data_IF_449667646516
#
_entry.id   IF_449667646516
#
_cell.length_a   1.000
_cell.length_b   1.000
_cell.length_c   1.000
_cell.angle_alpha   90.00
_cell.angle_beta   90.00
_cell.angle_gamma   90.00
#
_symmetry.space_group_name_H-M   'P 1'
#
loop_
_entity.id
_entity.type
_entity.pdbx_description
1 polymer ?
#
# COMPACT_ATOMS: atom_id res chain seq x y z
N UNK A 1 20.30 -11.56 7.27
CA UNK A 1 20.28 -11.92 6.25
C UNK A 1 18.88 -11.35 5.88
N UNK A 2 17.49 -12.03 6.24
CA UNK A 2 16.06 -11.97 6.24
C UNK A 2 15.80 -10.17 6.16
N UNK A 3 16.16 -10.21 7.16
CA UNK A 3 15.69 -8.81 7.80
C UNK A 3 16.17 -7.38 6.80
N UNK A 4 17.69 -7.25 6.97
CA UNK A 4 18.15 -6.50 5.77
C UNK A 4 17.61 -6.61 4.37
N UNK A 5 17.49 -7.71 3.81
CA UNK A 5 16.77 -7.70 2.18
C UNK A 5 15.27 -7.18 1.86
N UNK A 6 14.34 -7.42 3.61
CA UNK A 6 13.07 -6.55 3.20
C UNK A 6 13.36 -4.68 3.52
N UNK A 7 14.54 -4.69 4.09
CA UNK A 7 14.79 -3.47 4.51
C UNK A 7 15.44 -2.49 2.98
N UNK A 8 16.41 -3.24 2.45
CA UNK A 8 16.57 -2.77 1.06
C UNK A 8 15.11 -2.21 -0.30
N UNK A 9 14.23 -3.11 -0.27
CA UNK A 9 13.03 -3.32 -0.88
C UNK A 9 12.48 -2.25 -0.50
N UNK A 10 12.17 -2.41 0.82
CA UNK A 10 11.62 -0.94 1.58
C UNK A 10 12.24 0.16 1.16
N UNK A 11 13.30 0.47 1.63
CA UNK A 11 14.12 1.91 0.82
C UNK A 11 13.83 2.32 -0.27
N UNK A 12 14.30 1.01 -1.17
CA UNK A 12 14.28 0.98 -2.65
C UNK A 12 12.56 2.20 -3.12
N UNK A 13 11.53 1.84 -2.87
CA UNK A 13 9.83 1.60 -2.43
C UNK A 13 10.12 3.41 -2.01
N UNK A 14 10.62 3.50 -0.69
CA UNK A 14 10.55 5.01 -0.02
C UNK A 14 11.03 5.50 -1.04
N UNK A 15 12.42 5.81 -1.76
CA UNK A 15 13.06 6.70 -2.36
C UNK A 15 12.58 6.95 -4.05
N UNK A 16 12.60 5.77 -4.72
CA UNK A 16 11.94 5.96 -5.60
C UNK A 16 10.57 5.70 -5.77
N UNK A 17 9.99 6.01 -5.09
CA UNK A 17 8.49 6.21 -5.28
C UNK A 17 7.73 7.65 -4.60
N UNK A 18 9.14 8.75 -4.35
CA UNK A 18 9.13 9.84 -3.45
C UNK A 18 8.59 11.24 -4.59
N UNK A 19 9.04 11.36 -5.76
CA UNK A 19 8.23 12.33 -6.29
C UNK A 19 7.21 11.79 -7.28
N UNK A 20 7.05 10.69 -7.77
CA UNK A 20 5.60 9.94 -8.36
C UNK A 20 4.28 10.14 -7.35
N UNK A 21 4.74 9.97 -6.14
CA UNK A 21 3.67 9.92 -4.98
C UNK A 21 3.53 11.61 -4.32
N UNK A 22 4.08 12.43 -4.62
CA UNK A 22 4.25 13.98 -4.19
C UNK A 22 3.30 14.33 -5.48
N UNK A 23 3.98 13.84 -6.55
CA UNK A 23 3.22 14.61 -7.78
C UNK A 23 1.79 14.17 -7.95
N UNK A 24 0.91 13.21 -7.65
CA UNK A 24 -0.06 12.89 -7.55
C UNK A 24 -0.77 12.39 -6.08
N UNK A 25 -0.22 13.01 -4.94
CA UNK A 25 -0.98 13.48 -3.90
C UNK A 25 -1.31 12.07 -3.24
N UNK A 26 -0.64 10.88 -3.71
CA UNK A 26 -0.13 9.91 -2.76
C UNK A 26 0.82 9.85 -1.46
N UNK A 27 0.13 9.39 -0.74
CA UNK A 27 1.29 8.94 0.95
C UNK A 27 1.78 7.90 0.64
N UNK A 28 3.05 7.89 0.91
CA UNK A 28 4.16 6.76 0.90
C UNK A 28 4.01 6.17 2.49
N UNK A 29 4.13 4.85 2.73
CA UNK A 29 4.09 4.74 4.02
C UNK A 29 5.12 5.67 5.05
N UNK A 30 4.71 5.85 6.36
CA UNK A 30 5.87 7.36 6.87
C UNK A 30 5.83 6.68 8.23
N UNK A 31 6.95 5.35 8.70
CA UNK A 31 6.65 4.87 10.26
C UNK A 31 7.34 6.27 11.30
N UNK A 32 6.50 5.92 12.48
CA UNK A 32 6.81 7.21 13.57
C UNK A 32 8.40 6.60 13.47
N UNK A 33 9.53 8.00 13.96
CA UNK A 33 10.91 7.92 13.91
C UNK A 33 11.58 6.84 12.96
N UNK A 34 10.70 6.77 11.71
CA UNK A 34 11.56 5.95 11.02
C UNK A 34 11.61 4.16 11.39
N UNK A 35 10.93 4.00 12.35
CA UNK A 35 11.26 2.75 13.24
C UNK A 35 10.43 1.89 12.43
N UNK A 36 10.62 0.63 11.66
CA UNK A 36 9.68 -0.10 11.26
C UNK A 36 10.22 -1.79 10.93
N UNK A 37 9.77 -2.32 10.75
CA UNK A 37 10.21 -4.23 10.64
C UNK A 37 10.47 -4.74 9.13
N UNK A 38 9.77 -3.86 8.15
CA UNK A 38 9.62 -3.92 6.98
C UNK A 38 9.20 -5.25 6.41
N UNK A 39 7.85 -5.21 7.40
CA UNK A 39 7.01 -6.60 6.88
C UNK A 39 6.08 -6.32 5.67
N UNK A 40 5.39 -4.95 5.26
CA UNK A 40 5.10 -4.72 4.28
C UNK A 40 5.97 -3.26 3.28
N UNK A 41 5.21 -2.72 2.88
CA UNK A 41 5.05 -1.36 2.20
C UNK A 41 3.83 -1.02 1.29
N UNK A 42 3.30 0.34 1.86
CA UNK A 42 2.24 0.67 1.67
C UNK A 42 2.10 1.97 0.63
N UNK A 43 1.66 2.67 0.19
CA UNK A 43 0.41 3.66 -0.51
C UNK A 43 -0.72 3.65 -0.15
N UNK A 44 -1.15 5.16 0.05
CA UNK A 44 -2.64 5.36 0.61
C UNK A 44 -2.75 6.70 -0.57
N UNK A 45 -3.71 6.28 -1.42
CA UNK A 45 -4.41 6.74 -2.23
C UNK A 45 -5.13 8.38 -2.55
N UNK A 46 -5.63 8.77 -2.89
CA UNK A 46 -6.10 9.95 -3.01
C UNK A 46 -7.65 9.77 -2.74
N UNK A 47 -8.34 8.53 -3.43
CA UNK A 47 -9.44 7.93 -2.82
C UNK A 47 -9.59 6.26 -3.54
N UNK A 48 -11.03 6.01 -3.41
CA UNK A 48 -10.99 4.44 -3.48
C UNK A 48 -10.88 4.28 -5.20
N UNK A 49 -12.00 4.93 -5.53
CA UNK A 49 -11.10 5.01 -7.45
C UNK A 49 -9.94 4.46 -7.90
N UNK A 50 -9.03 5.65 -7.10
CA UNK A 50 -7.55 5.31 -7.91
C UNK A 50 -7.24 4.36 -7.28
N UNK A 51 -7.33 4.13 -6.03
CA UNK A 51 -6.80 2.25 -5.22
C UNK A 51 -7.31 1.24 -6.17
N UNK A 52 -8.44 1.45 -6.82
CA UNK A 52 -9.35 0.64 -7.29
C UNK A 52 -7.94 0.25 -8.82
N UNK A 53 -8.08 1.54 -9.37
CA UNK A 53 -7.38 1.49 -10.75
C UNK A 53 -6.01 1.25 -10.51
N UNK A 54 -5.15 1.71 -9.74
CA UNK A 54 -4.07 1.45 -9.52
C UNK A 54 -4.10 -0.39 -9.23
N UNK A 55 -4.56 -1.20 -8.40
CA UNK A 55 -4.57 -2.29 -8.23
C UNK A 55 -4.39 -2.94 -9.44
N UNK A 56 -5.55 -2.37 -10.21
CA UNK A 56 -5.90 -3.21 -11.72
C UNK A 56 -5.02 -2.79 -12.77
N UNK A 57 -4.16 -1.98 -12.64
CA UNK A 57 -2.93 -1.28 -13.88
C UNK A 57 -1.86 -2.05 -13.61
N UNK A 58 -1.58 -2.05 -12.08
CA UNK A 58 -0.33 -3.17 -11.52
C UNK A 58 -0.37 -4.42 -11.71
N UNK A 59 -1.84 -4.88 -11.75
CA UNK A 59 -1.69 -6.38 -12.53
C UNK A 59 -1.73 -6.62 -13.96
N UNK A 60 -2.02 -5.38 -14.53
CA UNK A 60 -2.19 -5.57 -15.97
C UNK A 60 -0.52 -5.71 -16.50
N UNK A 61 0.36 -5.25 -15.69
CA UNK A 61 1.76 -5.26 -15.82
C UNK A 61 2.73 -6.44 -14.76
N UNK A 62 1.98 -7.17 -14.35
CA UNK A 62 1.82 -8.78 -13.65
C UNK A 62 2.60 -8.50 -12.43
N UNK A 63 2.31 -7.59 -12.12
CA UNK A 63 2.70 -7.05 -10.41
C UNK A 63 1.60 -7.01 -9.63
N UNK A 64 1.72 -8.21 -8.64
CA UNK A 64 0.12 -8.04 -7.42
C UNK A 64 0.58 -7.09 -6.54
N UNK A 65 -0.30 -5.84 -6.93
CA UNK A 65 -0.52 -4.83 -5.34
C UNK A 65 -2.60 -5.83 -4.89
N UNK A 66 -2.19 -5.24 -3.43
CA UNK A 66 -3.25 -5.77 -3.02
C UNK A 66 -3.73 -4.37 -1.99
N UNK A 67 -5.18 -4.39 -1.74
CA UNK A 67 -5.73 -3.67 -0.54
C UNK A 67 -5.65 -4.16 0.77
N UNK A 68 -5.72 -3.61 2.38
CA UNK A 68 -6.06 -4.15 3.48
C UNK A 68 -6.51 -3.15 4.40
N UNK A 69 -6.98 -3.70 5.12
CA UNK A 69 -8.22 -5.00 5.31
C UNK A 69 -9.50 -4.01 5.35
N UNK A 70 -10.75 -4.62 5.08
CA UNK A 70 -11.80 -4.31 5.21
C UNK A 70 -11.96 -4.29 7.00
N UNK A 71 -12.43 -3.07 7.30
CA UNK A 71 -12.75 -2.83 8.90
C UNK A 71 -13.52 -3.62 9.72
N UNK A 72 -13.11 -4.14 10.72
CA UNK A 72 -13.98 -5.20 11.43
C UNK A 72 -15.29 -4.90 11.81
N UNK A 73 -15.78 -3.45 12.12
CA UNK A 73 -16.68 -3.30 12.15
C UNK A 73 -17.97 -3.48 11.19
N UNK A 74 -17.39 -3.07 9.61
CA UNK A 74 -18.28 -3.48 8.56
C UNK A 74 -18.08 -4.74 8.33
N UNK A 75 -17.40 -5.52 8.84
CA UNK A 75 -17.38 -6.95 8.34
C UNK A 75 -18.95 -7.65 8.45
N UNK A 76 -19.36 -8.57 8.06
CA UNK A 76 -20.41 -9.45 8.38
C UNK A 76 -20.36 -9.71 9.61
N UNK A 77 -19.36 -10.38 10.53
CA UNK A 77 -18.99 -10.57 11.88
C UNK A 77 -19.04 -9.69 12.84
N UNK A 78 -18.52 -8.84 12.29
CA UNK A 78 -18.64 -7.62 13.35
C UNK A 78 -20.04 -6.29 13.46
N UNK A 79 -20.74 -6.54 11.96
CA UNK A 79 -22.16 -6.04 12.23
C UNK A 79 -23.04 -7.27 12.79
N UNK A 80 -22.89 -8.14 13.17
CA UNK A 80 -23.26 -9.87 13.95
C UNK A 80 -23.22 -9.37 15.27
N UNK A 81 -22.00 -9.34 15.77
CA UNK A 81 -21.09 -9.55 17.18
C UNK A 81 -20.52 -8.13 17.73
N UNK A 82 -20.28 -7.12 17.10
CA UNK A 82 -19.17 -6.17 17.63
C UNK A 82 -20.49 -5.00 17.83
N UNK A 83 -19.79 -3.90 18.83
CA UNK A 83 -20.69 -2.93 18.96
C UNK A 83 -19.75 -1.65 18.76
N UNK A 84 -20.36 -0.74 17.82
CA UNK A 84 -19.87 0.43 17.50
C UNK A 84 -20.39 1.80 18.02
N UNK A 85 -19.73 2.45 19.17
CA UNK A 85 -20.43 3.39 20.09
C UNK A 85 -20.45 4.70 19.14
N UNK A 86 -19.48 4.74 18.23
CA UNK A 86 -19.14 6.11 17.08
C UNK A 86 -18.87 5.88 15.56
N UNK A 87 -19.12 6.48 15.01
CA UNK A 87 -18.66 6.09 12.97
C UNK A 87 -17.04 6.02 12.85
N UNK A 88 -16.57 5.11 12.72
CA UNK A 88 -15.01 4.60 12.63
C UNK A 88 -14.63 5.61 11.32
N UNK A 89 -14.49 6.45 10.59
CA UNK A 89 -14.65 6.88 9.30
C UNK A 89 -13.35 7.21 9.13
N UNK A 90 -12.30 7.29 10.18
CA UNK A 90 -10.85 7.38 9.54
C UNK A 90 -10.16 5.74 9.48
N UNK A 91 -11.00 4.43 9.70
CA UNK A 91 -10.81 3.21 9.87
C UNK A 91 -11.03 3.17 8.31
N UNK A 92 -12.52 3.49 7.74
CA UNK A 92 -13.73 3.09 6.53
C UNK A 92 -11.93 4.03 5.35
N UNK A 93 -11.66 5.29 5.54
CA UNK A 93 -11.31 5.92 4.35
C UNK A 93 -10.04 5.11 4.55
N UNK A 94 -9.20 5.03 5.63
CA UNK A 94 -7.67 4.70 5.15
C UNK A 94 -7.65 3.57 4.34
N UNK A 95 -8.74 2.27 5.08
CA UNK A 95 -9.12 0.96 4.28
C UNK A 95 -9.51 1.05 2.85
N UNK A 96 -10.33 1.98 2.44
CA UNK A 96 -10.37 2.18 1.34
C UNK A 96 -9.26 2.82 0.26
N UNK A 97 -8.32 3.52 0.94
CA UNK A 97 -7.25 4.20 0.11
C UNK A 97 -5.69 2.94 -0.20
N UNK A 98 -5.57 2.58 0.88
CA UNK A 98 -4.31 1.49 1.07
C UNK A 98 -3.95 0.61 -0.06
N UNK A 99 -2.69 0.43 -0.83
CA UNK A 99 -2.59 -0.34 -2.03
C UNK A 99 -1.07 -0.89 -1.08
N UNK A 100 -0.68 -2.03 -1.04
CA UNK A 100 -0.04 -2.57 -0.58
C UNK A 100 1.03 -3.04 -1.32
N UNK A 101 2.33 -2.93 -1.84
CA UNK A 101 2.82 -3.29 -2.89
C UNK A 101 3.74 -4.74 -2.22
N UNK A 102 4.12 -5.53 -3.41
CA UNK A 102 5.16 -7.17 -2.82
C UNK A 102 6.39 -6.80 -2.37
N UNK A 103 6.47 -7.21 -0.38
CA UNK A 103 7.66 -7.31 0.03
C UNK A 103 7.72 -8.05 0.21
N UNK A 104 8.91 -8.99 0.30
CA UNK A 104 9.04 -10.42 0.90
C UNK A 104 10.88 -10.52 1.16
N UNK A 105 11.37 -11.18 1.65
CA UNK A 105 12.70 -11.52 1.26
C UNK A 105 13.32 -11.81 0.49
N UNK A 106 14.42 -11.96 -0.55
CA UNK A 106 15.07 -12.51 -1.25
C UNK A 106 14.39 -11.73 -2.38
N UNK A 107 13.59 -10.62 -2.52
CA UNK A 107 12.34 -10.47 -3.57
C UNK A 107 13.44 -10.05 -4.77
N UNK A 108 14.25 -10.48 -6.07
CA UNK A 108 14.66 -9.72 -6.83
C UNK A 108 14.81 -8.87 -7.40
N UNK A 109 15.91 -7.96 -7.52
CA UNK A 109 15.84 -6.50 -7.94
C UNK A 109 15.28 -6.46 -9.12
N UNK A 110 15.35 -6.94 -10.30
CA UNK A 110 14.12 -6.78 -11.53
C UNK A 110 12.88 -7.10 -10.69
N UNK A 111 12.32 -7.91 -9.82
CA UNK A 111 11.07 -7.74 -9.24
C UNK A 111 10.76 -6.15 -8.52
N UNK A 112 11.95 -5.56 -7.83
CA UNK A 112 11.14 -4.60 -6.97
C UNK A 112 11.29 -3.53 -8.36
N UNK A 113 12.07 -3.49 -9.56
CA UNK A 113 12.42 -2.30 -10.84
C UNK A 113 10.84 -2.22 -11.24
N UNK A 114 10.75 -3.68 -11.41
CA UNK A 114 9.26 -3.71 -11.87
C UNK A 114 8.00 -3.13 -11.23
N UNK A 115 8.42 -3.44 -10.14
CA UNK A 115 6.65 -2.76 -8.75
C UNK A 115 7.12 -1.06 -8.90
N UNK A 116 8.45 -0.58 -9.04
CA UNK A 116 8.45 0.71 -9.28
C UNK A 116 7.98 1.04 -10.86
N UNK A 117 8.06 0.52 -11.34
CA UNK A 117 7.72 1.40 -13.11
C UNK A 117 6.70 0.81 -13.02
N UNK A 118 6.05 -0.05 -12.59
CA UNK A 118 4.11 -0.06 -12.85
C UNK A 118 3.17 0.65 -11.31
N UNK A 119 4.29 1.26 -11.21
CA UNK A 119 3.63 2.13 -9.83
C UNK A 119 3.93 3.67 -10.76
N UNK A 120 4.78 3.82 -11.14
CA UNK A 120 5.45 5.27 -11.81
C UNK A 120 4.65 5.14 -13.21
N UNK A 121 4.55 4.78 -13.63
CA UNK A 121 3.83 4.38 -15.05
C UNK A 121 2.03 4.69 -14.81
N UNK A 122 1.72 4.28 -13.91
CA UNK A 122 0.47 4.89 -13.39
C UNK A 122 0.22 6.43 -13.52
N UNK A 123 -1.37 6.88 -13.91
CA UNK A 123 -1.99 8.16 -13.94
C UNK A 123 -2.92 8.00 -12.79
N UNK A 124 -2.83 8.88 -11.66
CA UNK A 124 -3.91 9.61 -10.86
C UNK A 124 -4.86 10.76 -11.78
N UNK A 125 -6.03 10.02 -11.76
CA UNK A 125 -7.31 11.12 -12.16
C UNK A 125 -7.91 11.74 -11.60
#
# INVERSE_FOLDING_TARGET
DIQRSRFGVWDRYSGELEEWADDNGVRRMNPPLGIHSAHLFYLVMPDWESQTSLISHARAAGVVATFHYVPLDSSPAGRRYGRVLQPLALSEDFSRRIVRLPLWAGMPEDSVSRVIAAVTAFQVL
#
